data_IF_223269495682
#
_entry.id   IF_223269495682
#
_cell.length_a   1.000
_cell.length_b   1.000
_cell.length_c   1.000
_cell.angle_alpha   90.00
_cell.angle_beta   90.00
_cell.angle_gamma   90.00
#
_symmetry.space_group_name_H-M   'P 1'
#
loop_
_entity.id
_entity.type
_entity.pdbx_description
1 polymer ?
#
# COMPACT_ATOMS: atom_id res chain seq x y z
N UNK A 1 -5.89 2.66 9.64
CA UNK A 1 -6.03 4.31 9.06
C UNK A 1 -5.17 4.65 9.71
N UNK A 2 -4.62 5.61 8.67
CA UNK A 2 -3.82 6.58 8.44
C UNK A 2 -3.98 7.73 8.27
N UNK A 3 -3.78 8.90 8.54
CA UNK A 3 -4.40 10.30 8.53
C UNK A 3 -2.46 10.95 7.95
N UNK A 4 -3.05 11.79 6.77
CA UNK A 4 -1.57 12.31 6.29
C UNK A 4 -2.59 13.62 5.36
N UNK A 5 -2.13 15.13 6.26
CA UNK A 5 -3.07 16.35 5.90
C UNK A 5 -5.01 16.44 5.98
N UNK A 6 -5.18 15.98 4.79
CA UNK A 6 -6.16 16.54 3.74
C UNK A 6 -7.03 14.96 3.76
N UNK A 7 -6.33 14.01 3.92
CA UNK A 7 -6.58 12.56 3.44
C UNK A 7 -6.82 11.38 4.65
N UNK A 8 -7.50 10.64 4.96
CA UNK A 8 -6.94 9.64 5.68
C UNK A 8 -7.28 8.43 4.70
N UNK A 9 -6.71 6.96 4.82
CA UNK A 9 -6.05 5.68 4.29
C UNK A 9 -7.14 4.98 4.96
N UNK A 10 -7.56 4.11 4.72
CA UNK A 10 -7.94 2.54 4.96
C UNK A 10 -7.62 1.90 4.53
N UNK A 11 -6.80 1.05 4.72
CA UNK A 11 -6.41 -0.37 4.53
C UNK A 11 -7.27 -1.43 5.09
N UNK A 12 -7.75 -2.30 4.03
CA UNK A 12 -8.31 -3.52 4.27
C UNK A 12 -7.52 -5.04 3.43
N UNK A 13 -7.13 -5.70 4.11
CA UNK A 13 -6.57 -7.10 4.01
C UNK A 13 -6.96 -7.43 3.23
N UNK A 14 -6.28 -7.80 1.65
CA UNK A 14 -7.09 -8.64 0.60
C UNK A 14 -8.33 -7.94 0.20
N UNK A 15 -8.87 -6.99 0.36
CA UNK A 15 -10.23 -6.31 -0.02
C UNK A 15 -9.68 -5.17 -0.84
N UNK A 16 -9.56 -3.86 0.08
CA UNK A 16 -9.24 -2.81 -0.96
C UNK A 16 -8.67 -1.48 0.00
N UNK A 17 -7.84 -0.92 -1.05
CA UNK A 17 -7.18 0.55 -0.15
C UNK A 17 -7.91 2.19 -0.53
N UNK A 18 -8.94 2.80 0.41
CA UNK A 18 -9.30 3.57 0.27
C UNK A 18 -8.90 4.86 0.76
N UNK A 19 -9.11 6.08 -0.09
CA UNK A 19 -8.54 7.19 1.00
C UNK A 19 -9.79 7.99 0.71
N UNK A 20 -10.18 8.87 2.11
CA UNK A 20 -11.24 9.55 2.11
C UNK A 20 -10.96 10.63 2.76
N UNK A 21 -11.82 11.46 2.92
CA UNK A 21 -11.94 13.13 3.59
C UNK A 21 -13.02 12.71 3.90
N UNK A 22 -12.94 13.43 5.52
CA UNK A 22 -13.95 13.63 6.35
C UNK A 22 -14.15 14.73 7.00
N UNK A 23 -14.98 14.97 6.97
CA UNK A 23 -15.60 15.95 8.09
C UNK A 23 -16.57 15.67 8.99
N UNK A 24 -16.25 16.21 10.31
CA UNK A 24 -17.27 15.63 11.77
C UNK A 24 -17.45 14.22 12.10
N UNK A 25 -16.42 13.68 11.58
CA UNK A 25 -16.02 11.74 10.99
C UNK A 25 -17.15 11.52 10.42
N UNK A 26 -17.61 12.36 9.33
CA UNK A 26 -18.47 11.79 8.29
C UNK A 26 -17.16 11.77 6.45
N UNK A 27 -17.56 10.61 5.91
CA UNK A 27 -16.65 10.84 4.76
C UNK A 27 -17.63 11.79 4.42
N UNK A 28 -16.79 12.54 3.64
CA UNK A 28 -17.84 13.61 2.64
C UNK A 28 -16.95 13.31 0.97
N UNK A 29 -15.78 12.59 1.01
CA UNK A 29 -15.35 12.61 -0.25
C UNK A 29 -14.20 10.70 0.02
N UNK A 30 -14.61 10.05 -1.59
CA UNK A 30 -14.10 8.64 -0.99
C UNK A 30 -13.65 8.53 -2.32
N UNK A 31 -12.13 7.83 -2.62
CA UNK A 31 -11.51 7.25 -3.68
C UNK A 31 -11.01 5.92 -3.32
N UNK A 32 -11.24 4.69 -4.23
CA UNK A 32 -10.92 3.77 -4.12
C UNK A 32 -9.48 3.50 -4.61
N UNK A 33 -8.23 3.10 -4.32
CA UNK A 33 -6.71 3.32 -4.37
C UNK A 33 -6.68 2.10 -5.39
N UNK A 34 -7.57 1.53 -5.32
CA UNK A 34 -7.15 -0.39 -6.01
C UNK A 34 -8.19 -1.55 -4.86
N UNK A 35 -8.50 -2.49 -5.66
CA UNK A 35 -9.03 -3.64 -4.94
C UNK A 35 -8.00 -4.85 -4.89
N UNK A 36 -7.76 -5.69 -3.89
CA UNK A 36 -6.80 -6.77 -4.23
C UNK A 36 -6.84 -7.75 -5.37
N UNK A 37 -6.29 -7.96 -6.17
CA UNK A 37 -6.09 -8.31 -7.30
C UNK A 37 -5.04 -9.51 -7.58
N UNK A 38 -5.73 -10.62 -7.16
CA UNK A 38 -4.71 -12.20 -6.72
C UNK A 38 -3.93 -12.56 -7.75
N UNK A 39 -4.76 -12.72 -8.67
CA UNK A 39 -3.90 -12.83 -10.31
C UNK A 39 -2.58 -11.92 -10.57
N UNK A 40 -2.60 -10.60 -10.25
CA UNK A 40 -1.78 -9.34 -10.72
C UNK A 40 -0.41 -9.76 -9.52
N UNK A 41 -1.32 -10.04 -8.33
CA UNK A 41 0.07 -10.44 -7.13
C UNK A 41 1.02 -11.76 -7.79
N UNK A 42 0.36 -13.03 -7.81
CA UNK A 42 0.80 -13.88 -8.69
C UNK A 42 1.92 -13.65 -9.26
N UNK A 43 1.40 -13.08 -10.42
CA UNK A 43 2.30 -12.46 -11.19
C UNK A 43 3.70 -11.93 -10.99
N UNK A 44 3.14 -10.79 -10.22
CA UNK A 44 4.54 -10.21 -9.70
C UNK A 44 5.18 -10.72 -8.72
N UNK A 45 4.63 -11.50 -7.90
CA UNK A 45 5.61 -12.10 -7.08
C UNK A 45 6.36 -13.08 -7.90
N UNK A 46 5.79 -13.96 -8.99
CA UNK A 46 6.84 -14.97 -9.61
C UNK A 46 8.18 -14.16 -10.25
N UNK A 47 7.92 -12.39 -10.39
CA UNK A 47 8.94 -11.80 -11.36
C UNK A 47 9.55 -11.05 -9.93
N UNK A 48 8.91 -11.02 -8.84
CA UNK A 48 9.61 -10.72 -7.88
C UNK A 48 11.33 -11.76 -7.93
N UNK A 49 12.76 -11.04 -8.07
CA UNK A 49 13.72 -12.08 -7.49
C UNK A 49 13.83 -11.67 -5.86
N UNK A 50 14.11 -13.13 -5.16
CA UNK A 50 14.68 -13.02 -3.89
C UNK A 50 15.18 -11.81 -3.36
N UNK A 51 15.48 -10.18 -3.76
CA UNK A 51 16.36 -9.07 -4.10
C UNK A 51 15.36 -8.02 -3.81
N UNK A 52 13.71 -8.04 -3.70
CA UNK A 52 13.23 -6.90 -3.90
C UNK A 52 13.18 -6.29 -2.58
N UNK A 53 14.30 -5.31 -2.09
CA UNK A 53 14.23 -4.56 -0.90
C UNK A 53 14.08 -3.32 -1.06
N UNK A 54 13.25 -3.10 0.19
CA UNK A 54 13.11 -1.40 0.12
C UNK A 54 14.32 -0.92 1.14
N UNK A 55 14.76 0.44 0.77
CA UNK A 55 16.04 0.92 1.32
C UNK A 55 15.09 1.69 2.86
N UNK A 56 15.43 1.32 3.91
CA UNK A 56 14.96 1.57 5.25
C UNK A 56 15.94 2.78 5.28
N UNK A 57 14.83 3.83 5.78
CA UNK A 57 15.83 5.39 5.97
C UNK A 57 16.36 4.99 7.41
N UNK A 58 16.15 4.45 7.97
CA UNK A 58 16.97 3.89 9.48
C UNK A 58 17.81 3.21 9.73
N UNK A 59 17.78 2.29 8.34
CA UNK A 59 19.38 1.42 8.13
C UNK A 59 19.88 1.75 7.44
N UNK A 60 21.52 2.32 7.60
CA UNK A 60 22.54 2.67 6.38
C UNK A 60 23.23 1.57 5.61
N UNK A 61 22.60 0.09 5.96
CA UNK A 61 23.51 -0.50 5.72
C UNK A 61 22.41 -2.06 5.62
N UNK A 62 21.04 -1.99 5.67
CA UNK A 62 20.03 -3.29 5.39
C UNK A 62 18.70 -2.78 4.41
N UNK A 63 19.15 -3.43 3.54
CA UNK A 63 17.74 -3.34 2.27
C UNK A 63 16.97 -4.17 2.89
N UNK A 64 15.28 -3.94 3.28
CA UNK A 64 14.45 -4.67 4.24
C UNK A 64 13.38 -5.69 2.53
N UNK A 65 13.31 -6.54 2.80
CA UNK A 65 12.87 -7.97 2.18
C UNK A 65 11.23 -7.10 2.49
N UNK A 66 10.71 -7.34 1.71
CA UNK A 66 9.32 -6.84 1.78
C UNK A 66 8.27 -8.19 0.74
N UNK A 67 7.09 -8.17 1.13
CA UNK A 67 5.81 -9.10 0.56
C UNK A 67 5.26 -8.37 -0.39
N UNK A 68 4.80 -8.27 -1.39
CA UNK A 68 3.60 -7.64 -2.14
C UNK A 68 2.78 -8.25 -2.76
N UNK A 69 1.43 -7.00 -2.51
CA UNK A 69 0.27 -7.04 -2.99
C UNK A 69 0.11 -6.12 -3.62
N UNK A 70 -0.20 -6.73 -5.12
CA UNK A 70 -1.19 -5.73 -6.29
C UNK A 70 -2.76 -5.35 -6.06
N UNK A 71 -2.85 -3.85 -6.05
CA UNK A 71 -4.18 -3.53 -5.68
C UNK A 71 -4.71 -2.85 -7.19
N UNK A 72 -5.48 -3.43 -8.29
CA UNK A 72 -6.09 -2.35 -9.61
C UNK A 72 -7.44 -2.19 -9.43
N UNK A 73 -7.48 -1.46 -10.48
CA UNK A 73 -9.65 -1.42 -10.68
C UNK A 73 -9.58 -0.53 -9.29
N UNK A 74 -9.07 0.44 -9.37
CA UNK A 74 -9.77 1.52 -8.68
C UNK A 74 -10.72 2.17 -9.11
N UNK A 75 -10.89 3.58 -8.15
CA UNK A 75 -11.93 4.82 -8.83
C UNK A 75 -11.03 5.23 -9.51
N UNK A 76 -11.86 5.76 -11.29
CA UNK A 76 -10.80 6.20 -12.48
C UNK A 76 -10.13 7.73 -12.15
N UNK A 77 -9.28 7.60 -12.68
CA UNK A 77 -8.36 8.71 -12.65
C UNK A 77 -8.67 9.78 -13.30
N UNK A 78 -9.45 11.16 -12.99
CA UNK A 78 -9.86 12.43 -13.54
C UNK A 78 -8.79 12.90 -14.26
N UNK A 79 -7.83 12.57 -13.79
CA UNK A 79 -6.23 13.17 -14.84
C UNK A 79 -6.14 12.22 -16.03
N UNK A 80 -6.32 10.56 -15.62
CA UNK A 80 -5.40 10.39 -16.48
C UNK A 80 -6.40 9.20 -17.21
N UNK A 81 -7.93 9.11 -16.75
CA UNK A 81 -9.00 8.26 -17.05
C UNK A 81 -8.54 6.81 -17.10
N UNK A 82 -7.33 6.64 -16.37
CA UNK A 82 -7.13 4.90 -15.87
C UNK A 82 -7.61 4.93 -14.49
N UNK A 83 -7.43 3.65 -14.27
CA UNK A 83 -7.89 2.96 -12.94
C UNK A 83 -6.73 3.25 -11.56
N UNK A 84 -7.44 3.92 -10.68
CA UNK A 84 -6.34 4.18 -9.75
C UNK A 84 -5.76 2.12 -9.38
N UNK A 85 -4.42 2.57 -9.01
CA UNK A 85 -3.59 1.19 -8.76
C UNK A 85 -3.18 1.57 -7.40
N UNK A 86 -2.51 0.48 -6.77
CA UNK A 86 -1.17 0.45 -5.55
C UNK A 86 -0.46 -0.71 -5.13
N UNK A 87 0.65 -0.46 -5.33
CA UNK A 87 1.32 -1.96 -4.83
C UNK A 87 1.67 -1.99 -3.26
N UNK A 88 1.20 -2.56 -2.65
CA UNK A 88 0.86 -2.41 -0.99
C UNK A 88 2.40 -3.46 -0.47
N UNK A 89 2.91 -3.03 -0.12
CA UNK A 89 4.84 -3.64 0.84
C UNK A 89 4.49 -3.79 1.98
N UNK A 90 4.71 -5.13 2.53
CA UNK A 90 3.99 -5.60 3.82
C UNK A 90 5.92 -5.77 4.39
N UNK A 91 6.19 -5.11 5.21
CA UNK A 91 7.66 -5.25 5.87
C UNK A 91 7.36 -5.95 7.39
N UNK A 92 8.46 -6.67 7.56
CA UNK A 92 8.61 -6.87 8.87
C UNK A 92 9.29 -5.45 10.00
N UNK A 93 7.88 -5.41 10.85
CA UNK A 93 8.25 -4.57 12.05
C UNK A 93 7.18 -4.86 13.35
N UNK A 94 8.01 -4.74 13.92
CA UNK A 94 7.22 -4.56 15.69
C UNK A 94 6.81 -3.22 16.50
N UNK A 95 5.82 -3.61 17.32
CA UNK A 95 4.97 -4.56 17.92
C UNK A 95 3.65 -4.56 16.85
N UNK A 96 3.18 -3.55 16.00
CA UNK A 96 1.54 -3.71 15.79
C UNK A 96 1.63 -3.54 14.10
N UNK A 97 0.66 -4.12 13.53
CA UNK A 97 0.74 -3.61 12.10
C UNK A 97 0.32 -2.35 12.07
N UNK A 98 0.78 -1.34 11.03
CA UNK A 98 0.29 -0.03 10.90
C UNK A 98 0.65 0.20 9.21
N UNK A 99 -0.07 1.13 8.80
CA UNK A 99 0.19 1.91 7.35
C UNK A 99 1.51 2.69 7.78
N UNK A 100 2.87 2.31 7.41
CA UNK A 100 3.95 3.53 7.66
C UNK A 100 4.05 4.38 6.66
N UNK A 101 3.62 3.94 5.60
CA UNK A 101 3.80 5.37 4.35
C UNK A 101 2.64 4.74 3.62
N UNK A 102 2.24 6.23 2.79
CA UNK A 102 1.60 6.34 1.55
C UNK A 102 2.35 7.37 0.79
N UNK A 103 2.82 6.77 -0.72
CA UNK A 103 2.95 7.77 -1.28
C UNK A 103 2.51 7.53 -2.80
N UNK A 104 2.50 8.77 -3.69
CA UNK A 104 1.88 8.73 -5.49
C UNK A 104 3.42 8.60 -6.16
N UNK A 105 3.51 7.50 -6.69
CA UNK A 105 4.81 7.39 -7.12
C UNK A 105 4.70 7.90 -8.42
N UNK A 106 3.49 8.10 -9.20
CA UNK A 106 2.96 9.05 -10.71
C UNK A 106 1.42 9.29 -10.55
N UNK A 107 0.84 9.79 -11.26
CA UNK A 107 -0.50 10.13 -11.71
C UNK A 107 -1.33 8.87 -11.23
N UNK A 108 -1.40 8.76 -9.95
CA UNK A 108 -2.94 8.04 -9.45
C UNK A 108 -2.66 6.42 -9.10
N UNK A 109 -1.29 6.25 -9.18
CA UNK A 109 -0.48 5.01 -8.67
C UNK A 109 0.52 5.37 -7.39
N UNK A 110 -0.15 4.70 -7.00
CA UNK A 110 0.44 4.29 -4.84
C UNK A 110 1.47 3.25 -4.70
N UNK A 111 2.20 3.75 -3.57
CA UNK A 111 2.97 2.23 -3.02
C UNK A 111 2.54 2.61 -1.48
N UNK A 112 2.13 1.75 -0.70
CA UNK A 112 1.46 2.15 0.69
C UNK A 112 2.61 0.91 1.34
N UNK A 113 3.38 1.71 2.43
CA UNK A 113 3.92 0.13 3.23
C UNK A 113 3.72 -0.15 4.39
N UNK A 114 3.13 -1.26 4.98
CA UNK A 114 2.80 -1.70 6.02
C UNK A 114 3.84 -2.22 7.06
N UNK A 115 3.81 -1.60 7.98
CA UNK A 115 4.37 -2.68 8.91
C UNK A 115 4.17 -3.66 9.71
N UNK A 116 4.39 -5.03 9.82
CA UNK A 116 3.92 -6.33 10.18
C UNK A 116 4.63 -7.12 11.06
N UNK A 117 4.41 -7.31 11.78
CA UNK A 117 4.85 -8.31 13.03
C UNK A 117 4.96 -9.69 12.79
N UNK A 118 4.14 -10.23 11.60
CA UNK A 118 4.35 -11.78 11.30
C UNK A 118 5.13 -11.80 10.43
N UNK A 119 5.83 -10.79 9.60
CA UNK A 119 6.58 -11.46 8.80
C UNK A 119 8.10 -11.39 9.25
N UNK A 120 8.46 -11.12 10.55
CA UNK A 120 9.75 -11.11 11.10
C UNK A 120 9.97 -12.36 11.79
N UNK A 121 9.23 -13.65 11.85
CA UNK A 121 8.64 -14.67 12.59
C UNK A 121 9.33 -15.47 11.10
N UNK A 122 8.85 -15.12 10.07
CA UNK A 122 9.39 -15.77 8.73
C UNK A 122 10.75 -15.84 7.99
N UNK A 123 11.38 -17.01 8.02
CA UNK A 123 12.83 -16.99 7.67
C UNK A 123 12.76 -16.67 5.65
#
# INVERSE_FOLDING_TARGET
MQQEGWWSYEFCYQKQLRQLHLEEDKVVQEFVLGVYDEEATAVFNQNLSDMSTLKDPHSKDASQRYHAHQYTNGTACDLTNQPRETEVRFVCSEPRAMISSITELSTCKYALTIQCPVLCKHP
#
